data_IF_531383115289
#
_entry.id   IF_531383115289
#
_cell.length_a   1.000
_cell.length_b   1.000
_cell.length_c   1.000
_cell.angle_alpha   90.00
_cell.angle_beta   90.00
_cell.angle_gamma   90.00
#
_symmetry.space_group_name_H-M   'P 1'
#
loop_
_entity.id
_entity.type
_entity.pdbx_description
1 polymer ?
#
# COMPACT_ATOMS: atom_id res chain seq x y z
N UNK A 1 -4.53 -2.30 -19.15
CA UNK A 1 -5.51 -1.74 -19.49
C UNK A 1 -6.26 -0.33 -18.80
N UNK A 2 -6.82 -0.90 -17.11
CA UNK A 2 -7.66 0.32 -16.39
C UNK A 2 -7.36 1.60 -16.68
N UNK A 3 -5.46 1.47 -16.01
CA UNK A 3 -5.26 2.68 -15.73
C UNK A 3 -5.01 3.63 -16.98
N UNK A 4 -5.21 3.31 -18.17
CA UNK A 4 -5.20 3.93 -19.75
C UNK A 4 -6.64 4.66 -20.23
N UNK A 5 -7.50 3.46 -19.53
CA UNK A 5 -9.05 4.09 -19.75
C UNK A 5 -9.11 5.32 -18.80
N UNK A 6 -8.73 5.43 -17.57
CA UNK A 6 -8.84 6.54 -16.99
C UNK A 6 -7.81 7.26 -17.17
N UNK A 7 -7.02 7.18 -17.78
CA UNK A 7 -6.28 8.83 -18.77
C UNK A 7 -6.81 9.10 -19.49
N UNK A 8 -7.56 8.31 -20.58
CA UNK A 8 -8.35 8.34 -21.73
C UNK A 8 -9.76 9.05 -21.54
N UNK A 9 -10.50 9.02 -20.42
CA UNK A 9 -11.49 9.58 -19.37
C UNK A 9 -11.24 10.69 -19.20
N UNK A 10 -10.18 10.87 -18.59
CA UNK A 10 -10.23 12.19 -17.91
C UNK A 10 -9.72 13.72 -19.19
N UNK A 11 -8.78 13.03 -20.56
CA UNK A 11 -8.44 13.91 -21.16
C UNK A 11 -9.89 13.45 -22.18
N UNK A 12 -10.46 13.23 -21.87
CA UNK A 12 -11.94 13.33 -22.85
C UNK A 12 -12.32 14.28 -22.29
N UNK A 13 -12.78 14.62 -20.49
CA UNK A 13 -13.44 15.60 -20.07
C UNK A 13 -12.87 16.67 -20.21
N UNK A 14 -11.07 16.58 -20.27
CA UNK A 14 -10.63 18.53 -20.14
C UNK A 14 -10.92 18.58 -21.89
N UNK A 15 -10.81 18.09 -22.45
CA UNK A 15 -11.66 18.62 -24.11
C UNK A 15 -12.68 18.75 -24.20
N UNK A 16 -13.65 18.30 -23.29
CA UNK A 16 -15.39 18.71 -23.78
C UNK A 16 -15.31 20.10 -22.56
N UNK A 17 -15.17 19.84 -21.58
CA UNK A 17 -15.18 21.10 -20.33
C UNK A 17 -14.36 21.90 -19.80
N UNK A 18 -13.46 22.03 -20.02
CA UNK A 18 -12.25 23.03 -20.08
C UNK A 18 -11.56 22.95 -18.51
N UNK A 19 -12.37 21.65 -17.85
CA UNK A 19 -11.58 21.04 -16.70
C UNK A 19 -10.08 20.49 -16.51
N UNK A 20 -9.22 20.89 -16.09
CA UNK A 20 -8.19 20.63 -15.93
C UNK A 20 -7.03 21.99 -17.13
N UNK A 21 -7.60 22.75 -16.94
CA UNK A 21 -7.03 23.98 -17.98
C UNK A 21 -5.90 24.59 -16.95
N UNK A 22 -5.57 24.27 -15.53
CA UNK A 22 -3.64 24.46 -15.19
C UNK A 22 -3.17 23.52 -15.49
N UNK A 23 -2.00 24.43 -15.88
CA UNK A 23 -0.61 23.70 -15.25
C UNK A 23 -0.40 22.23 -14.84
N UNK A 24 -1.14 21.75 -13.67
CA UNK A 24 -0.64 20.38 -13.60
C UNK A 24 -1.94 19.45 -13.41
N UNK A 25 -3.18 20.06 -14.21
CA UNK A 25 -4.25 19.11 -14.91
C UNK A 25 -3.95 18.32 -16.16
N UNK A 26 -3.08 17.93 -16.58
CA UNK A 26 -2.75 17.31 -17.73
C UNK A 26 -2.16 15.76 -16.71
N UNK A 27 -2.50 14.60 -16.85
CA UNK A 27 -2.27 13.14 -17.19
C UNK A 27 -1.42 13.19 -17.97
N UNK A 28 -0.25 12.25 -17.52
CA UNK A 28 1.11 11.85 -18.70
C UNK A 28 1.41 10.46 -18.28
N UNK A 29 1.38 9.60 -19.28
CA UNK A 29 2.53 8.35 -18.97
C UNK A 29 3.05 8.12 -17.66
N UNK A 30 3.76 8.90 -17.84
CA UNK A 30 4.96 9.04 -16.20
C UNK A 30 3.71 8.61 -14.87
N UNK A 31 2.78 9.24 -14.87
CA UNK A 31 1.55 8.98 -14.10
C UNK A 31 1.55 7.80 -13.87
N UNK A 32 1.17 6.81 -14.95
CA UNK A 32 0.30 5.66 -15.15
C UNK A 32 1.92 4.59 -14.61
N UNK A 33 3.21 5.16 -15.28
CA UNK A 33 3.81 4.05 -14.39
C UNK A 33 4.40 4.15 -12.88
N UNK A 34 4.20 5.59 -12.29
CA UNK A 34 4.16 5.65 -10.85
C UNK A 34 3.06 5.32 -10.06
N UNK A 35 1.83 4.94 -10.54
CA UNK A 35 0.84 4.62 -10.14
C UNK A 35 0.99 3.03 -10.14
N UNK A 36 1.62 2.21 -11.64
CA UNK A 36 1.79 1.17 -11.95
C UNK A 36 2.52 0.31 -10.85
N UNK A 37 3.48 1.19 -10.64
CA UNK A 37 4.88 1.27 -9.49
C UNK A 37 4.16 0.66 -8.29
N UNK A 38 3.13 1.41 -7.98
CA UNK A 38 2.38 1.67 -6.42
C UNK A 38 2.40 0.13 -6.04
N UNK A 39 1.85 -0.74 -6.83
CA UNK A 39 1.91 -2.48 -6.94
C UNK A 39 0.64 -2.61 -5.67
N UNK A 40 -0.69 -2.09 -6.11
CA UNK A 40 -1.66 -1.69 -5.18
C UNK A 40 -2.57 -3.66 -5.55
N UNK A 41 -2.50 -4.05 -4.35
CA UNK A 41 -3.52 -5.11 -3.81
C UNK A 41 -5.29 -4.46 -3.90
N UNK A 42 -6.20 -4.95 -5.09
CA UNK A 42 -6.99 -4.79 -5.00
C UNK A 42 -7.50 -3.18 -6.34
N UNK A 43 -9.03 -3.45 -6.30
CA UNK A 43 -9.42 -2.29 -7.22
C UNK A 43 -9.38 -1.05 -6.11
N UNK A 44 -9.71 -1.44 -5.40
CA UNK A 44 -10.21 0.18 -4.27
C UNK A 44 -8.61 0.58 -3.89
N UNK A 45 -7.73 -0.01 -3.68
CA UNK A 45 -6.42 0.72 -2.99
C UNK A 45 -5.73 1.35 -4.65
N UNK A 46 -5.90 0.56 -5.75
CA UNK A 46 -5.56 1.07 -7.06
C UNK A 46 -6.34 2.37 -7.07
N UNK A 47 -7.90 2.53 -6.88
CA UNK A 47 -8.08 3.70 -7.04
C UNK A 47 -8.21 4.59 -5.96
N UNK A 48 -7.63 4.34 -4.49
CA UNK A 48 -7.12 5.25 -3.80
C UNK A 48 -5.19 5.52 -4.06
N UNK A 49 -4.84 5.12 -4.49
CA UNK A 49 -3.62 5.47 -4.73
C UNK A 49 -3.48 6.67 -5.95
N UNK A 50 -4.71 6.28 -6.93
CA UNK A 50 -4.52 7.12 -8.05
C UNK A 50 -5.07 8.50 -7.68
N UNK A 51 -6.02 8.53 -7.11
CA UNK A 51 -7.15 10.01 -6.56
C UNK A 51 -6.16 10.57 -5.56
N UNK A 52 -4.33 9.99 -4.83
CA UNK A 52 -3.70 10.62 -4.62
C UNK A 52 -2.67 11.20 -4.92
N UNK A 53 -2.59 10.23 -6.30
CA UNK A 53 -0.95 10.80 -6.70
C UNK A 53 -1.86 11.78 -8.02
N UNK A 54 -3.01 11.50 -8.76
CA UNK A 54 -3.42 12.50 -9.62
C UNK A 54 -4.37 13.75 -8.84
N UNK A 55 -4.13 13.44 -7.62
CA UNK A 55 -5.35 14.62 -7.08
C UNK A 55 -4.58 16.17 -6.19
N UNK A 56 -2.89 15.36 -5.32
CA UNK A 56 -2.20 15.72 -4.79
C UNK A 56 -1.60 17.27 -5.91
N UNK A 57 -1.52 17.01 -6.51
CA UNK A 57 -0.62 17.83 -7.90
C UNK A 57 -2.35 19.50 -8.37
N UNK A 58 -3.42 18.57 -8.11
CA UNK A 58 -5.05 19.63 -8.96
C UNK A 58 -4.72 20.70 -7.27
N UNK A 59 -5.12 21.72 -7.57
CA UNK A 59 -5.54 23.02 -6.72
C UNK A 59 -7.13 23.31 -6.55
N UNK A 60 -7.72 22.47 -7.35
CA UNK A 60 -9.13 22.33 -7.58
C UNK A 60 -9.93 21.39 -6.73
N UNK A 61 -11.45 21.66 -5.62
CA UNK A 61 -11.50 21.10 -4.96
C UNK A 61 -12.25 19.95 -6.26
N UNK A 62 -12.75 20.45 -7.34
CA UNK A 62 -13.83 20.02 -8.34
C UNK A 62 -12.92 19.09 -9.15
N UNK A 63 -11.78 19.87 -9.41
CA UNK A 63 -11.04 18.91 -10.70
C UNK A 63 -10.29 17.61 -9.79
N UNK A 64 -10.15 17.67 -8.32
CA UNK A 64 -10.31 16.24 -7.70
C UNK A 64 -11.47 15.71 -7.65
N UNK A 65 -12.47 16.34 -7.70
CA UNK A 65 -14.15 15.26 -7.40
C UNK A 65 -14.23 14.51 -9.37
N UNK A 66 -13.85 15.28 -9.90
CA UNK A 66 -13.58 14.72 -11.56
C UNK A 66 -13.16 13.50 -11.40
N UNK A 67 -11.63 13.03 -11.23
CA UNK A 67 -10.83 12.52 -10.83
C UNK A 67 -11.25 11.08 -9.79
N UNK A 68 -12.14 11.07 -9.13
CA UNK A 68 -12.12 10.59 -8.14
C UNK A 68 -13.35 9.91 -8.91
N UNK A 69 -14.57 10.45 -8.88
CA UNK A 69 -15.60 9.94 -10.24
C UNK A 69 -15.13 9.02 -11.41
N UNK A 70 -14.26 9.92 -12.43
CA UNK A 70 -13.09 9.13 -13.07
C UNK A 70 -12.92 7.50 -12.59
N UNK A 71 -12.43 7.86 -11.29
CA UNK A 71 -12.13 6.16 -10.74
C UNK A 71 -13.12 5.23 -10.35
N UNK A 72 -13.59 5.59 -9.50
CA UNK A 72 -15.01 4.87 -8.95
C UNK A 72 -16.08 4.31 -10.37
N UNK A 73 -16.01 4.91 -11.32
CA UNK A 73 -16.25 4.64 -12.89
C UNK A 73 -15.65 3.61 -13.80
N UNK A 74 -14.47 3.57 -13.68
CA UNK A 74 -13.68 2.63 -14.32
C UNK A 74 -13.28 1.60 -13.67
N UNK A 75 -12.64 1.77 -12.38
CA UNK A 75 -12.45 0.85 -11.85
C UNK A 75 -13.34 -0.17 -10.56
N UNK A 76 -14.82 0.52 -10.57
CA UNK A 76 -16.00 0.01 -10.32
C UNK A 76 -15.86 -0.21 -8.67
N UNK A 77 -15.29 0.72 -7.76
CA UNK A 77 -15.29 1.26 -6.86
C UNK A 77 -16.03 2.36 -6.30
N UNK A 78 -15.92 1.97 -5.04
CA UNK A 78 -16.28 3.47 -4.21
C UNK A 78 -15.10 4.12 -3.26
N UNK A 79 -14.22 5.45 -4.20
CA UNK A 79 -13.57 5.66 -2.92
C UNK A 79 -14.33 6.83 -2.59
N UNK A 80 -14.33 7.29 -0.98
CA UNK A 80 -14.74 8.87 -0.41
C UNK A 80 -13.52 9.69 -0.59
N UNK A 81 -13.44 10.76 -1.11
CA UNK A 81 -12.97 11.58 -0.81
C UNK A 81 -12.37 12.57 0.00
N UNK A 82 -13.27 12.52 1.05
CA UNK A 82 -12.69 12.94 2.10
C UNK A 82 -11.64 11.94 3.13
N UNK A 83 -11.72 10.75 3.19
CA UNK A 83 -10.64 9.63 3.68
C UNK A 83 -9.44 9.38 2.99
N UNK A 84 -9.44 10.05 1.42
CA UNK A 84 -8.65 9.92 0.81
C UNK A 84 -7.54 11.21 0.56
N UNK A 85 -7.77 12.39 0.69
CA UNK A 85 -7.56 13.51 0.56
C UNK A 85 -7.02 14.31 1.90
N UNK A 86 -6.89 13.68 2.59
CA UNK A 86 -6.80 13.88 4.13
C UNK A 86 -5.13 13.29 4.22
N UNK A 87 -4.77 11.71 3.44
CA UNK A 87 -3.98 11.04 3.63
C UNK A 87 -2.56 12.13 2.46
N UNK A 88 -2.07 12.66 3.79
CA UNK A 88 -0.85 13.80 2.57
C UNK A 88 0.25 13.23 2.30
N UNK A 89 1.06 12.86 1.11
CA UNK A 89 2.29 12.71 1.20
C UNK A 89 2.89 11.85 0.92
N UNK A 90 2.12 10.32 0.50
CA UNK A 90 2.61 9.46 1.01
C UNK A 90 2.90 8.11 0.11
N UNK A 91 3.61 8.43 -1.42
CA UNK A 91 4.10 7.71 -2.17
C UNK A 91 5.46 7.14 -1.26
N UNK A 92 6.30 7.76 -1.43
CA UNK A 92 7.53 7.75 -1.59
C UNK A 92 7.71 6.62 0.35
N UNK A 93 6.36 7.37 1.56
CA UNK A 93 6.86 6.95 3.05
C UNK A 93 6.16 5.62 2.57
N UNK A 94 5.14 4.79 1.96
CA UNK A 94 4.26 4.11 2.24
C UNK A 94 5.47 3.00 1.01
N UNK A 95 6.56 3.70 0.24
CA UNK A 95 7.12 2.79 -0.55
C UNK A 95 8.61 2.27 1.06
N UNK A 96 8.73 2.90 1.71
CA UNK A 96 9.54 3.08 3.01
C UNK A 96 8.84 2.15 3.78
N UNK A 97 7.65 2.26 4.65
CA UNK A 97 6.55 1.48 5.25
C UNK A 97 6.45 0.26 4.65
N UNK A 98 6.29 -0.37 3.31
CA UNK A 98 5.89 -1.39 2.78
C UNK A 98 7.65 -2.01 2.73
N UNK A 99 8.88 -1.53 2.20
CA UNK A 99 10.03 -2.33 2.58
C UNK A 99 10.73 -2.20 3.71
N UNK A 100 9.98 -1.85 5.04
CA UNK A 100 10.28 -1.73 6.50
C UNK A 100 9.23 -3.23 6.73
N UNK A 101 8.41 -3.07 6.66
CA UNK A 101 7.17 -4.44 6.46
C UNK A 101 7.68 -6.07 6.07
N UNK A 102 8.20 -5.63 4.79
CA UNK A 102 8.68 -7.01 3.97
C UNK A 102 10.09 -7.16 4.61
N UNK A 103 10.75 -6.05 5.38
CA UNK A 103 12.45 -6.62 6.12
C UNK A 103 11.54 -6.77 7.28
N UNK A 104 10.75 -6.63 8.10
CA UNK A 104 10.06 -7.46 9.33
C UNK A 104 9.82 -8.71 9.27
N UNK A 105 9.02 -9.11 8.09
CA UNK A 105 8.59 -10.32 7.76
C UNK A 105 9.65 -11.26 7.11
N UNK A 106 10.71 -10.69 6.94
CA UNK A 106 11.82 -11.65 6.28
C UNK A 106 12.39 -11.84 7.77
N UNK A 107 12.64 -10.79 8.84
CA UNK A 107 13.12 -11.19 9.73
C UNK A 107 12.51 -12.34 10.93
N UNK A 108 11.93 -12.16 10.65
CA UNK A 108 10.71 -12.83 11.46
C UNK A 108 9.82 -14.12 11.24
N UNK A 109 10.21 -14.24 9.42
CA UNK A 109 10.79 -15.71 8.90
C UNK A 109 11.75 -16.36 9.06
N UNK A 110 12.79 -15.53 9.39
CA UNK A 110 14.49 -16.04 9.52
C UNK A 110 14.19 -16.48 11.12
N UNK A 111 13.90 -15.83 12.36
CA UNK A 111 13.65 -16.32 13.82
C UNK A 111 12.61 -17.64 13.55
N UNK A 112 11.97 -17.41 12.78
CA UNK A 112 11.28 -18.93 12.90
C UNK A 112 11.96 -20.39 12.94
N UNK A 113 13.20 -20.13 11.67
CA UNK A 113 14.16 -21.25 11.86
C UNK A 113 15.44 -20.81 12.53
N UNK A 114 14.99 -21.59 13.79
CA UNK A 114 16.07 -22.12 14.61
C UNK A 114 17.38 -21.55 15.27
N UNK A 115 16.77 -21.10 16.92
CA UNK A 115 17.94 -21.32 17.90
C UNK A 115 16.52 -22.18 18.77
N UNK A 116 16.19 -23.72 19.12
CA UNK A 116 16.13 -24.38 19.75
C UNK A 116 17.56 -24.18 20.81
N UNK A 117 17.85 -23.30 22.09
CA UNK A 117 18.64 -23.05 22.89
C UNK A 117 18.52 -24.24 24.00
N UNK A 118 19.02 -25.26 24.00
CA UNK A 118 18.80 -26.53 24.81
C UNK A 118 18.72 -26.27 26.50
N UNK A 119 17.24 -26.34 26.96
CA UNK A 119 16.71 -26.11 27.96
C UNK A 119 16.22 -27.56 28.47
N UNK A 120 16.87 -28.73 27.67
CA UNK A 120 16.30 -30.24 28.18
C UNK A 120 17.44 -30.73 28.62
N UNK A 121 18.68 -30.59 29.04
CA UNK A 121 19.80 -31.76 29.51
C UNK A 121 19.65 -31.35 31.02
N UNK A 122 18.86 -29.99 31.93
CA UNK A 122 19.25 -30.36 33.20
C UNK A 122 17.96 -30.22 33.81
N UNK A 123 16.83 -30.77 33.28
CA UNK A 123 16.13 -31.82 34.16
C UNK A 123 16.09 -33.36 34.34
N UNK A 124 17.31 -33.92 33.26
CA UNK A 124 17.12 -35.32 33.59
C UNK A 124 18.19 -35.74 34.65
N UNK A 125 19.28 -34.84 34.96
CA UNK A 125 20.64 -34.76 35.92
C UNK A 125 19.44 -34.78 37.17
N UNK A 126 18.59 -33.96 37.39
CA UNK A 126 17.83 -33.57 38.50
C UNK A 126 17.23 -34.72 39.26
N UNK A 127 16.51 -35.53 38.25
CA UNK A 127 15.69 -36.80 38.21
C UNK A 127 16.28 -37.75 38.37
N UNK A 128 17.82 -37.91 38.08
CA UNK A 128 18.55 -39.44 38.28
C UNK A 128 19.29 -39.12 39.46
N UNK A 129 19.77 -37.91 40.24
CA UNK A 129 20.19 -37.37 41.30
C UNK A 129 19.12 -38.05 42.82
N UNK A 130 17.98 -37.74 42.17
CA UNK A 130 16.45 -37.76 43.39
C UNK A 130 15.87 -39.41 43.51
N UNK A 131 16.29 -40.09 42.35
CA UNK A 131 16.13 -41.30 42.52
C UNK A 131 16.87 -41.98 43.42
N UNK A 132 18.45 -41.36 43.31
CA UNK A 132 19.72 -42.23 43.88
C UNK A 132 19.65 -42.56 45.60
N UNK A 133 18.82 -40.92 45.74
CA UNK A 133 18.83 -40.39 47.28
C UNK A 133 17.33 -41.13 47.91
N UNK A 134 16.66 -42.05 47.06
CA UNK A 134 15.27 -42.42 47.25
C UNK A 134 16.04 -44.09 47.74
N UNK A 135 16.68 -44.74 47.19
CA UNK A 135 17.46 -45.99 47.06
C UNK A 135 19.08 -46.62 49.00
N UNK A 136 19.07 -45.14 49.01
CA UNK A 136 19.82 -45.32 50.65
C UNK A 136 18.82 -44.72 51.55
#
# INVERSE_FOLDING_TARGET
>A
EKLVRVMRELQARRQASNVFAGKHGFITPRDLFRWAERRAVGYERLAEDGALLLGERLRSAGEREVVIEVLNKVLKVKVDREAVLTRDGDAPKRLLDRVQAEQVALLEKSRGVGWMDGDDDDDQQKQQQQQQQQQQ
#
